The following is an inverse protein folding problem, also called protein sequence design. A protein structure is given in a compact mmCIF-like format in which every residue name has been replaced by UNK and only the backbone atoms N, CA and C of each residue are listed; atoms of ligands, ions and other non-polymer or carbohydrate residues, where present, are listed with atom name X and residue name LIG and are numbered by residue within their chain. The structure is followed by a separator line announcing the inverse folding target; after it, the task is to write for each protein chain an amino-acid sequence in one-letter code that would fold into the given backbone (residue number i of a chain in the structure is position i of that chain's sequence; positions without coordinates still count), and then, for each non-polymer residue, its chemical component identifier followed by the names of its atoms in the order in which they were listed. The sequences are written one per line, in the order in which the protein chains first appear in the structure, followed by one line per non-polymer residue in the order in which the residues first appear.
data_IF_978555509596
#
_entry.id   IF_978555509596
#
_cell.length_a   1.000
_cell.length_b   1.000
_cell.length_c   1.000
_cell.angle_alpha   90.00
_cell.angle_beta   90.00
_cell.angle_gamma   90.00
#
_symmetry.space_group_name_H-M   'P 1'
#
loop_
_entity.id
_entity.type
_entity.pdbx_description
1 polymer ?
#
# COMPACT_ATOMS: atom_id res chain seq x y z
N UNK A 1 -11.14 38.03 -7.59
CA UNK A 1 -9.65 37.72 -8.40
C UNK A 1 -8.52 37.83 -7.37
N UNK A 2 -8.26 38.72 -6.78
CA UNK A 2 -6.76 39.18 -5.83
C UNK A 2 -6.77 38.03 -4.40
N UNK A 3 -8.04 37.62 -4.03
CA UNK A 3 -7.67 36.25 -3.29
C UNK A 3 -7.49 35.32 -3.95
N UNK A 4 -7.77 35.11 -4.90
CA UNK A 4 -7.77 33.67 -5.59
C UNK A 4 -5.93 33.80 -6.03
N UNK A 5 -5.71 34.80 -6.47
CA UNK A 5 -4.39 34.98 -6.64
C UNK A 5 -3.42 34.83 -5.42
N UNK A 6 -3.84 35.11 -4.40
CA UNK A 6 -3.18 35.07 -2.87
C UNK A 6 -3.10 33.46 -2.27
N UNK A 7 -4.34 32.72 -2.95
CA UNK A 7 -3.92 31.32 -2.25
C UNK A 7 -3.58 30.84 -3.79
N UNK A 8 -3.05 31.08 -4.66
CA UNK A 8 -1.68 30.69 -5.67
C UNK A 8 -1.03 30.42 -5.06
N UNK A 9 -0.46 31.77 -4.58
CA UNK A 9 0.72 32.22 -4.02
C UNK A 9 1.09 31.20 -3.45
N UNK A 10 -0.02 31.28 -2.10
CA UNK A 10 0.49 30.69 -0.86
C UNK A 10 0.69 28.99 -1.40
N UNK A 11 -0.23 28.40 -2.65
CA UNK A 11 0.07 27.38 -3.20
C UNK A 11 1.00 26.98 -3.40
N UNK A 12 2.03 27.92 -4.44
CA UNK A 12 3.54 27.22 -4.41
C UNK A 12 4.34 27.37 -3.60
N UNK A 13 4.25 27.87 -2.43
CA UNK A 13 4.99 27.54 -1.35
C UNK A 13 4.76 26.37 -0.31
N UNK A 14 3.74 25.60 -0.40
CA UNK A 14 3.28 24.95 0.43
C UNK A 14 3.21 23.16 -0.39
N UNK A 15 3.37 23.48 -1.56
CA UNK A 15 3.13 22.20 -3.17
C UNK A 15 4.44 22.31 -3.73
N UNK A 16 5.00 21.12 -3.47
CA UNK A 16 6.47 20.71 -4.34
C UNK A 16 5.53 19.64 -5.91
N UNK A 17 6.80 19.77 -6.69
CA UNK A 17 6.60 18.42 -8.01
C UNK A 17 6.77 17.24 -7.47
N UNK A 18 5.57 16.15 -7.64
CA UNK A 18 5.93 14.85 -7.39
C UNK A 18 7.50 14.62 -7.79
N UNK A 19 8.37 14.92 -9.30
CA UNK A 19 9.93 14.76 -9.50
C UNK A 19 10.84 14.80 -8.26
N UNK A 20 10.28 16.20 -7.31
CA UNK A 20 11.39 16.34 -6.34
C UNK A 20 11.30 16.20 -5.03
N UNK A 21 10.36 14.89 -4.96
CA UNK A 21 9.98 14.31 -3.72
C UNK A 21 10.64 13.09 -3.81
N UNK A 22 10.40 12.27 -2.41
CA UNK A 22 10.50 11.06 -2.52
C UNK A 22 8.83 10.64 -1.54
N UNK A 23 8.43 9.26 -2.10
CA UNK A 23 7.40 9.35 -1.73
C UNK A 23 7.80 8.17 -0.77
N UNK A 24 7.65 8.15 1.04
CA UNK A 24 7.40 7.81 1.82
C UNK A 24 6.22 6.93 2.19
N UNK A 25 6.38 5.51 2.84
CA UNK A 25 4.62 4.94 3.20
C UNK A 25 4.02 5.67 4.05
N UNK A 26 2.84 6.06 3.85
CA UNK A 26 2.13 6.85 4.31
C UNK A 26 1.90 6.76 5.69
N UNK A 27 2.12 5.38 6.51
CA UNK A 27 2.15 5.57 7.82
C UNK A 27 3.74 4.57 8.09
N UNK A 28 4.89 5.44 8.40
CA UNK A 28 5.91 5.07 8.65
C UNK A 28 6.27 4.08 9.97
N UNK A 29 5.06 3.52 10.62
CA UNK A 29 5.40 2.94 12.20
C UNK A 29 3.54 2.24 12.33
N UNK A 30 2.82 1.51 11.63
CA UNK A 30 1.81 1.37 11.95
C UNK A 30 1.65 0.53 13.28
N UNK A 31 1.44 0.39 14.50
CA UNK A 31 1.19 -0.80 15.00
C UNK A 31 0.90 -1.78 15.18
N UNK A 32 0.02 -2.03 13.94
CA UNK A 32 -0.31 -3.33 13.31
C UNK A 32 -0.73 -3.23 11.97
N UNK A 33 -0.73 -4.23 11.43
CA UNK A 33 -1.20 -4.78 9.70
C UNK A 33 -2.01 -5.59 9.75
N UNK A 34 -3.43 -5.32 9.58
CA UNK A 34 -4.32 -6.43 9.76
C UNK A 34 -4.65 -6.69 8.51
N UNK A 35 -4.44 -8.01 7.50
CA UNK A 35 -5.30 -8.19 6.36
C UNK A 35 -6.24 -9.59 6.33
N UNK A 36 -7.05 -9.39 5.18
CA UNK A 36 -7.88 -10.00 5.06
C UNK A 36 -8.09 -10.82 3.72
N UNK A 37 -7.52 -12.33 3.85
CA UNK A 37 -7.62 -13.26 2.97
C UNK A 37 -9.19 -13.45 2.29
N UNK A 38 -9.02 -14.14 1.07
CA UNK A 38 -10.36 -14.44 0.38
C UNK A 38 -11.64 -13.38 0.38
N UNK A 39 -11.17 -12.06 -0.22
CA UNK A 39 -12.12 -10.84 0.10
C UNK A 39 -13.05 -10.78 -1.39
N UNK A 40 -12.00 -11.49 -2.03
CA UNK A 40 -12.79 -11.44 -4.02
C UNK A 40 -13.28 -13.15 -4.18
N UNK A 41 -14.82 -13.05 -4.86
CA UNK A 41 -15.33 -14.34 -5.13
C UNK A 41 -13.67 -14.43 -6.34
N UNK A 42 -13.65 -14.21 -7.11
CA UNK A 42 -12.93 -14.96 -8.42
C UNK A 42 -11.67 -15.36 -8.18
N UNK A 43 -11.10 -14.47 -7.18
CA UNK A 43 -9.82 -14.90 -6.40
C UNK A 43 -9.97 -16.29 -5.58
N UNK A 44 -11.23 -16.24 -4.74
CA UNK A 44 -11.54 -17.63 -4.45
C UNK A 44 -11.38 -18.90 -5.59
N UNK A 45 -12.76 -18.05 -6.23
CA UNK A 45 -12.46 -19.21 -7.79
C UNK A 45 -11.02 -19.96 -8.32
N UNK A 46 -10.40 -19.03 -8.40
CA UNK A 46 -9.02 -19.17 -8.96
C UNK A 46 -8.06 -20.12 -7.89
N UNK A 47 -8.25 -19.99 -6.86
CA UNK A 47 -7.50 -20.92 -5.68
C UNK A 47 -7.91 -22.50 -6.06
N UNK A 48 -9.88 -22.46 -6.51
CA UNK A 48 -10.20 -23.74 -6.14
C UNK A 48 -10.62 -23.47 -4.36
N UNK A 49 -10.85 -22.39 -3.70
CA UNK A 49 -11.16 -22.53 -2.38
C UNK A 49 -12.39 -21.92 -2.22
N UNK A 50 -13.11 -22.64 -1.19
CA UNK A 50 -14.50 -22.49 -0.66
C UNK A 50 -14.90 -20.56 -0.28
N UNK A 51 -15.70 -20.11 -0.73
CA UNK A 51 -16.42 -19.05 0.26
C UNK A 51 -16.19 -19.06 1.59
N UNK A 52 -15.63 -18.09 2.16
CA UNK A 52 -15.71 -17.93 3.93
C UNK A 52 -16.88 -17.70 4.30
N UNK A 53 -17.51 -18.64 5.11
CA UNK A 53 -18.47 -17.92 6.28
C UNK A 53 -18.11 -16.94 6.80
N UNK A 54 -17.15 -16.67 7.60
CA UNK A 54 -16.18 -15.59 8.50
C UNK A 54 -15.08 -15.51 7.66
N UNK A 55 -14.81 -13.90 7.93
CA UNK A 55 -13.30 -13.69 7.75
C UNK A 55 -12.05 -14.41 7.96
N UNK A 56 -11.42 -14.18 7.03
CA UNK A 56 -10.24 -14.80 7.42
C UNK A 56 -8.89 -13.89 7.86
N UNK A 57 -8.98 -13.37 9.37
CA UNK A 57 -7.86 -12.18 9.28
C UNK A 57 -6.44 -12.99 10.02
N UNK A 58 -5.42 -12.05 9.52
CA UNK A 58 -4.17 -12.81 9.43
C UNK A 58 -3.24 -11.15 9.82
N UNK A 59 -2.06 -11.03 10.28
CA UNK A 59 -1.35 -10.17 10.80
C UNK A 59 -0.02 -10.46 9.68
N UNK A 60 0.39 -9.13 9.23
CA UNK A 60 1.62 -8.85 8.48
C UNK A 60 2.77 -7.75 9.27
N UNK A 61 4.25 -8.09 9.66
CA UNK A 61 4.45 -7.29 10.34
C UNK A 61 5.26 -5.73 9.87
N UNK A 62 4.98 -4.71 10.24
CA UNK A 62 5.63 -3.66 10.17
C UNK A 62 6.61 -3.31 9.57
N UNK A 63 7.44 -4.14 9.38
CA UNK A 63 8.80 -4.32 8.99
C UNK A 63 8.83 -4.93 8.06
N UNK A 64 7.32 -5.69 7.13
CA UNK A 64 7.73 -5.67 5.70
C UNK A 64 7.15 -4.76 4.91
N UNK A 65 7.27 -3.37 5.78
CA UNK A 65 6.73 -2.30 4.74
C UNK A 65 8.07 -1.95 3.93
N UNK A 66 7.74 -1.86 2.38
CA UNK A 66 8.24 -0.77 1.76
C UNK A 66 7.95 0.47 1.12
N UNK A 67 8.50 1.36 0.60
CA UNK A 67 8.02 2.44 0.06
C UNK A 67 7.45 2.65 -1.28
N UNK A 68 6.13 3.42 -2.18
CA UNK A 68 6.05 3.10 -3.10
C UNK A 68 7.31 3.25 -4.03
N UNK A 69 7.34 2.35 -5.15
CA UNK A 69 8.50 2.39 -6.23
C UNK A 69 9.90 2.03 -5.82
N UNK A 70 9.83 1.42 -4.08
CA UNK A 70 11.10 0.78 -3.92
C UNK A 70 11.07 -0.76 -4.50
N UNK A 71 12.57 -1.29 -4.26
CA UNK A 71 12.49 -2.38 -4.77
C UNK A 71 12.04 -4.03 -3.36
N UNK A 72 11.49 -4.66 -4.16
CA UNK A 72 10.81 -5.77 -3.18
C UNK A 72 12.20 -6.71 -3.32
N UNK A 73 12.81 -7.31 -2.49
CA UNK A 73 14.59 -7.64 -1.95
C UNK A 73 13.82 -8.79 -2.09
N UNK A 74 13.77 -10.31 -2.91
CA UNK A 74 13.65 -11.46 -2.98
C UNK A 74 14.98 -12.08 -2.07
N UNK A 75 14.66 -13.08 -0.97
CA UNK A 75 15.49 -13.65 0.09
C UNK A 75 15.79 -14.79 -1.20
N UNK A 76 17.42 -15.30 -1.27
CA UNK A 76 17.77 -16.14 -1.86
C UNK A 76 16.55 -17.73 -1.15
N UNK A 77 16.49 -18.14 -0.55
CA UNK A 77 15.95 -19.45 0.08
C UNK A 77 13.93 -19.15 -0.72
N UNK A 78 13.89 -18.02 -0.91
CA UNK A 78 12.40 -17.77 -1.22
C UNK A 78 12.32 -18.59 -2.48
N UNK A 79 11.48 -20.07 -2.95
CA UNK A 79 11.32 -20.60 -4.23
C UNK A 79 10.18 -19.70 -5.12
N UNK A 80 9.15 -19.36 -4.51
CA UNK A 80 8.14 -18.49 -4.75
C UNK A 80 7.79 -17.52 -4.51
N UNK A 81 7.99 -16.19 -5.04
CA UNK A 81 7.37 -15.05 -4.48
C UNK A 81 6.18 -14.77 -5.81
N UNK A 82 5.17 -14.10 -5.03
CA UNK A 82 3.48 -14.00 -5.62
C UNK A 82 3.55 -12.61 -5.10
N UNK A 83 2.35 -12.34 -5.76
CA UNK A 83 1.75 -10.78 -5.35
C UNK A 83 0.52 -11.28 -5.43
N UNK A 84 -0.14 -9.85 -4.35
CA UNK A 84 -1.66 -9.63 -4.21
C UNK A 84 -2.13 -8.25 -3.85
N UNK A 85 -2.82 -7.81 -4.94
CA UNK A 85 -3.17 -6.37 -4.76
C UNK A 85 -4.74 -6.18 -3.86
N UNK A 86 -4.09 -5.84 -3.01
CA UNK A 86 -5.31 -5.44 -1.55
C UNK A 86 -5.92 -3.86 -1.79
#
# INVERSE_FOLDING_TARGET
EEMLQLAAKDADRITCPLSEVRLLPPIAAPPKIICLGLNYRDHAAEQNAAIPDEPIIFLKPRTAIVGSHQNIVKPSFVKRLDYEGE
#
